data_IF_471535306065
#
_entry.id   IF_471535306065
#
_cell.length_a   1.000
_cell.length_b   1.000
_cell.length_c   1.000
_cell.angle_alpha   90.00
_cell.angle_beta   90.00
_cell.angle_gamma   90.00
#
_symmetry.space_group_name_H-M   'P 1'
#
loop_
_entity.id
_entity.type
_entity.pdbx_description
1 polymer ?
#
# COMPACT_ATOMS: atom_id res chain seq x y z
N UNK A 1 32.25 -18.08 -42.60
CA UNK A 1 30.64 -17.73 -42.22
C UNK A 1 29.83 -17.88 -41.44
N UNK A 2 29.60 -17.05 -39.99
CA UNK A 2 29.10 -17.24 -39.03
C UNK A 2 27.90 -16.63 -38.98
N UNK A 3 26.96 -17.63 -38.88
CA UNK A 3 25.31 -16.95 -39.00
C UNK A 3 24.99 -16.23 -37.68
N UNK A 4 24.53 -14.66 -37.99
CA UNK A 4 24.25 -14.22 -36.68
C UNK A 4 22.40 -14.64 -36.63
N UNK A 5 22.78 -14.99 -35.12
CA UNK A 5 21.31 -15.70 -34.27
C UNK A 5 20.31 -14.49 -34.02
N UNK A 6 19.10 -14.99 -34.98
CA UNK A 6 18.13 -13.75 -34.77
C UNK A 6 17.27 -14.19 -33.51
N UNK A 7 17.75 -12.85 -32.85
CA UNK A 7 17.36 -12.67 -31.28
C UNK A 7 16.28 -12.42 -31.25
N UNK A 8 14.98 -12.86 -31.05
CA UNK A 8 13.67 -12.54 -31.47
C UNK A 8 13.08 -11.39 -30.65
N UNK A 9 12.28 -10.42 -30.38
CA UNK A 9 11.96 -9.17 -30.32
C UNK A 9 11.20 -9.54 -29.30
N UNK A 10 11.02 -9.05 -28.03
CA UNK A 10 10.43 -9.09 -26.81
C UNK A 10 9.19 -8.68 -27.25
N UNK A 11 7.96 -9.41 -27.14
CA UNK A 11 6.72 -8.84 -27.11
C UNK A 11 6.50 -7.73 -26.06
N UNK A 12 5.68 -6.49 -26.21
CA UNK A 12 5.35 -6.00 -25.27
C UNK A 12 4.14 -6.93 -24.34
N UNK A 13 4.40 -6.63 -23.12
CA UNK A 13 3.44 -7.27 -21.85
C UNK A 13 2.00 -6.42 -21.90
N UNK A 14 1.01 -6.62 -22.17
CA UNK A 14 -0.39 -6.20 -21.96
C UNK A 14 0.07 -4.65 -20.85
N UNK A 15 -0.41 -3.58 -20.48
CA UNK A 15 -0.97 -2.97 -19.63
C UNK A 15 -1.10 -3.47 -18.45
N UNK A 16 -0.70 -4.04 -17.26
CA UNK A 16 -1.26 -3.98 -15.95
C UNK A 16 -2.07 -2.94 -15.56
N UNK A 17 -3.36 -2.92 -15.15
CA UNK A 17 -4.31 -1.79 -14.77
C UNK A 17 -3.56 -1.01 -13.53
N UNK A 18 -3.09 -0.38 -13.31
CA UNK A 18 -2.31 0.21 -12.26
C UNK A 18 -3.55 0.20 -10.79
N UNK A 19 -4.04 -0.44 -10.37
CA UNK A 19 -4.81 0.33 -9.32
C UNK A 19 -3.90 1.01 -8.08
N UNK A 20 -4.49 2.53 -8.13
CA UNK A 20 -4.07 3.43 -7.43
C UNK A 20 -5.04 3.43 -5.69
N UNK A 21 -3.77 3.35 -5.17
CA UNK A 21 -4.03 3.42 -3.80
C UNK A 21 -4.39 5.37 -3.54
N UNK A 22 -5.74 5.66 -3.05
CA UNK A 22 -5.73 6.48 -2.50
C UNK A 22 -5.18 6.66 -1.03
N UNK A 23 -4.47 7.85 -0.54
CA UNK A 23 -3.60 8.39 0.18
C UNK A 23 -4.06 9.70 0.69
N UNK A 24 -4.22 10.06 1.97
CA UNK A 24 -4.36 11.49 2.13
C UNK A 24 -4.04 11.09 3.37
N UNK A 25 -3.59 12.69 3.85
CA UNK A 25 -2.31 12.38 4.91
C UNK A 25 -3.17 13.49 5.88
N UNK A 26 -3.53 13.88 7.21
CA UNK A 26 -4.56 14.48 7.84
C UNK A 26 -3.88 15.37 9.15
N UNK A 27 -4.24 15.88 10.17
CA UNK A 27 -3.63 16.13 11.14
C UNK A 27 -1.83 16.43 11.38
N UNK A 28 -1.52 16.80 10.10
CA UNK A 28 0.42 17.24 9.62
C UNK A 28 0.95 17.74 10.93
N UNK A 29 0.06 19.30 11.49
CA UNK A 29 0.60 19.95 12.08
C UNK A 29 0.50 19.40 13.60
N UNK A 30 -0.09 18.36 14.10
CA UNK A 30 0.08 17.90 15.11
C UNK A 30 1.24 16.48 15.23
N UNK A 31 1.51 16.08 16.51
CA UNK A 31 2.16 15.12 17.11
C UNK A 31 2.24 13.91 16.71
N UNK A 32 0.91 13.34 16.04
CA UNK A 32 -0.07 12.23 15.57
C UNK A 32 -1.07 13.04 14.52
N UNK A 33 -0.08 12.57 13.41
CA UNK A 33 -0.20 12.33 11.91
C UNK A 33 -1.13 11.16 11.46
N UNK A 34 -2.28 11.43 11.01
CA UNK A 34 -3.06 10.00 10.27
C UNK A 34 -3.22 10.10 8.89
N UNK A 35 -2.90 8.61 8.53
CA UNK A 35 -2.89 8.54 7.58
C UNK A 35 -3.99 7.66 6.78
N UNK A 36 -5.37 8.47 6.16
CA UNK A 36 -6.17 7.45 5.19
C UNK A 36 -5.42 6.69 3.87
N UNK A 37 -6.06 5.21 3.85
CA UNK A 37 -5.61 4.86 2.42
C UNK A 37 -6.59 3.28 2.53
N UNK A 38 -6.18 2.82 1.86
CA UNK A 38 -6.86 1.30 1.36
C UNK A 38 -6.22 0.49 1.51
N UNK A 39 -6.38 -1.15 1.71
CA UNK A 39 -5.38 -2.36 1.13
C UNK A 39 -5.41 -2.73 -0.28
N UNK A 40 -4.46 -2.94 -0.56
CA UNK A 40 -4.27 -3.09 -1.96
C UNK A 40 -4.22 -4.71 -2.23
N UNK A 41 -4.42 -5.58 -1.08
CA UNK A 41 -4.77 -6.96 -1.27
C UNK A 41 -5.94 -7.18 -0.98
N UNK A 42 -7.11 -6.65 0.05
CA UNK A 42 -8.36 -6.95 0.05
C UNK A 42 -9.63 -5.91 -0.10
N UNK A 43 -8.82 -3.95 -0.52
CA UNK A 43 -9.60 -2.77 -0.28
C UNK A 43 -10.40 -2.52 0.67
N UNK A 44 -9.85 -3.17 1.73
CA UNK A 44 -10.24 -2.44 3.08
C UNK A 44 -9.71 -1.05 3.38
N UNK A 45 -10.87 0.12 3.66
CA UNK A 45 -10.51 1.30 4.29
C UNK A 45 -9.09 1.10 5.53
N UNK A 46 -8.32 1.89 5.77
CA UNK A 46 -7.49 1.83 6.64
C UNK A 46 -7.07 3.16 7.28
N UNK A 47 -7.34 3.57 8.39
CA UNK A 47 -6.74 4.18 9.06
C UNK A 47 -5.27 4.26 10.24
N UNK A 48 -4.18 5.07 9.59
CA UNK A 48 -2.97 4.42 10.41
C UNK A 48 -2.75 5.83 11.13
N UNK A 49 -2.28 5.79 12.06
CA UNK A 49 -1.70 6.72 13.33
C UNK A 49 -0.04 6.22 13.04
N UNK A 50 0.72 7.89 13.00
CA UNK A 50 2.53 8.00 13.14
C UNK A 50 2.10 8.53 14.11
N UNK A 51 3.77 8.57 15.20
CA UNK A 51 3.72 9.68 16.21
C UNK A 51 5.33 10.16 15.37
N UNK A 52 5.26 11.65 15.46
CA UNK A 52 6.33 12.20 15.49
C UNK A 52 6.92 12.65 16.67
N UNK A 53 7.95 11.95 17.22
CA UNK A 53 9.13 12.24 18.39
C UNK A 53 10.43 12.39 18.41
N UNK A 54 10.36 13.28 17.20
CA UNK A 54 11.78 13.98 17.08
C UNK A 54 12.59 12.80 16.42
N UNK A 55 12.67 11.95 16.46
CA UNK A 55 13.55 10.84 16.02
C UNK A 55 13.44 10.95 14.30
N UNK A 56 14.33 10.40 13.74
CA UNK A 56 14.60 10.18 11.91
C UNK A 56 13.28 9.39 11.54
N UNK A 57 12.47 9.51 10.02
CA UNK A 57 11.65 8.35 9.63
C UNK A 57 12.57 7.33 9.49
N UNK A 58 11.84 6.01 9.71
CA UNK A 58 12.21 4.73 9.02
C UNK A 58 11.10 3.92 8.09
N UNK A 59 11.41 3.20 7.51
CA UNK A 59 10.36 2.24 6.42
C UNK A 59 9.89 1.58 7.58
N UNK A 60 8.50 1.28 7.45
CA UNK A 60 7.65 0.60 8.42
C UNK A 60 6.39 -0.16 6.98
N UNK A 61 6.91 -1.22 6.71
CA UNK A 61 5.88 -2.64 6.72
C UNK A 61 4.42 -2.17 7.13
N UNK A 62 3.02 -1.77 6.85
CA UNK A 62 2.17 -1.88 7.57
C UNK A 62 1.30 -3.19 6.76
N UNK A 63 1.00 -4.20 8.22
CA UNK A 63 -0.02 -5.39 7.53
C UNK A 63 -1.69 -4.78 8.03
N UNK A 64 -1.94 -5.39 7.19
CA UNK A 64 -3.64 -5.14 7.19
C UNK A 64 -4.64 -6.00 7.98
N UNK A 65 -4.78 -5.19 9.06
CA UNK A 65 -5.71 -6.30 10.34
C UNK A 65 -6.82 -7.20 9.66
N UNK A 66 -7.00 -6.63 8.75
CA UNK A 66 -8.41 -7.71 7.61
C UNK A 66 -7.76 -8.91 7.32
N UNK A 67 -6.89 -8.55 6.60
CA UNK A 67 -6.40 -9.88 5.81
C UNK A 67 -4.69 -10.56 5.83
N UNK A 68 -4.14 -9.83 6.89
CA UNK A 68 -2.76 -9.71 7.29
C UNK A 68 -1.86 -9.77 6.37
N UNK A 69 -1.81 -9.44 5.67
CA UNK A 69 -1.28 -8.87 4.01
C UNK A 69 -0.72 -7.23 4.61
N UNK A 70 0.63 -7.70 3.82
CA UNK A 70 1.57 -5.85 3.71
C UNK A 70 0.09 -4.94 2.67
N UNK A 71 -0.08 -3.79 3.54
CA UNK A 71 -1.40 -2.96 2.84
C UNK A 71 -0.33 -1.52 2.20
N UNK A 72 0.30 -1.13 3.25
CA UNK A 72 1.34 0.04 2.90
C UNK A 72 2.37 -0.15 3.48
N UNK A 73 3.04 0.92 2.63
CA UNK A 73 4.29 1.54 3.47
C UNK A 73 4.75 2.44 4.01
N UNK A 74 5.05 2.91 4.95
CA UNK A 74 4.83 4.41 5.54
C UNK A 74 6.51 4.65 6.29
N UNK A 75 6.87 5.73 5.25
CA UNK A 75 8.21 6.34 5.97
C UNK A 75 7.64 7.38 7.13
N UNK A 76 8.02 7.01 8.07
CA UNK A 76 7.78 7.55 9.34
C UNK A 76 8.44 7.39 10.89
N UNK A 77 8.34 8.31 11.81
CA UNK A 77 9.61 8.14 12.99
C UNK A 77 8.88 7.04 13.50
N UNK A 78 7.69 6.43 13.66
CA UNK A 78 6.81 6.02 14.62
C UNK A 78 5.47 5.46 14.18
N UNK A 79 4.87 4.37 14.33
CA UNK A 79 3.64 3.64 14.02
C UNK A 79 3.36 3.43 14.91
N UNK A 80 1.76 4.39 15.37
CA UNK A 80 1.33 4.08 16.86
C UNK A 80 0.02 3.07 16.62
N UNK A 81 -0.67 3.18 15.44
CA UNK A 81 -2.14 1.81 15.48
C UNK A 81 -2.51 2.74 13.91
N UNK A 82 -2.90 1.02 13.84
CA UNK A 82 -3.75 0.75 12.56
C UNK A 82 -4.90 -0.15 12.78
N UNK A 83 -6.02 0.81 11.73
CA UNK A 83 -7.06 0.45 12.36
C UNK A 83 -7.90 0.18 11.08
N UNK A 84 -8.81 -0.56 10.80
CA UNK A 84 -9.72 -0.99 9.56
C UNK A 84 -10.80 -0.03 9.94
N UNK A 85 -11.32 0.77 8.76
CA UNK A 85 -12.51 1.45 8.67
C UNK A 85 -13.42 0.58 8.03
N UNK A 86 -14.87 0.89 8.41
CA UNK A 86 -15.94 -0.03 8.03
C UNK A 86 -15.81 -1.68 7.43
N UNK A 87 -16.86 -1.87 6.63
CA UNK A 87 -16.15 -3.36 6.63
C UNK A 87 -15.83 -3.22 5.24
N UNK A 88 -15.04 -4.61 5.22
CA UNK A 88 -14.12 -5.23 3.77
C UNK A 88 -15.83 -4.90 2.53
N UNK A 89 -15.59 -4.62 1.74
CA UNK A 89 -16.53 -5.34 0.48
C UNK A 89 -16.24 -6.60 0.64
N UNK A 90 -17.53 -7.12 1.08
CA UNK A 90 -17.32 -8.88 0.61
C UNK A 90 -17.40 -9.60 -0.53
N UNK A 91 -16.21 -10.11 -0.80
CA UNK A 91 -16.18 -10.84 -1.84
C UNK A 91 -16.97 -11.78 -2.40
N UNK A 92 -18.12 -10.87 -3.34
CA UNK A 92 -18.98 -11.96 -3.66
C UNK A 92 -18.67 -12.78 -4.44
N UNK A 93 -19.29 -14.33 -3.91
CA UNK A 93 -18.32 -15.35 -4.92
C UNK A 93 -19.13 -15.59 -5.97
N UNK A 94 -18.08 -15.19 -6.98
CA UNK A 94 -18.30 -15.75 -8.64
C UNK A 94 -19.21 -16.80 -8.37
N UNK A 95 -20.17 -17.31 -8.62
CA UNK A 95 -20.91 -18.52 -9.15
C UNK A 95 -20.81 -19.04 -10.63
#
# INVERSE_FOLDING_TARGET
>A
MTQSENIPKPRPKPPVEKKFQPITVVDCNTDNPRIFTQCYKCDQPLLIQTHHDGSEPVDHKIQCPNCGRIAFFAHAPKIVAVMPLGDAPTPTPSN
#
